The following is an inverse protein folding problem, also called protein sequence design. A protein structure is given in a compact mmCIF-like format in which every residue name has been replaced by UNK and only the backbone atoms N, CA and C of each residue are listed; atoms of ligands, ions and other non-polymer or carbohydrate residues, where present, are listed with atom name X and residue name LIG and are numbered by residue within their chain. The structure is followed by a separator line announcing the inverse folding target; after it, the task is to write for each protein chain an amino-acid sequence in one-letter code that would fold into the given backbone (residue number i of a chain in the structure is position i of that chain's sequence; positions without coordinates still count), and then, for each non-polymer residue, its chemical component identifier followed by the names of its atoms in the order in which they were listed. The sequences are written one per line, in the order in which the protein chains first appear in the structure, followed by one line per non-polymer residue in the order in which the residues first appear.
data_IF_291919740605
#
_entry.id   IF_291919740605
#
_cell.length_a   1.000
_cell.length_b   1.000
_cell.length_c   1.000
_cell.angle_alpha   90.00
_cell.angle_beta   90.00
_cell.angle_gamma   90.00
#
_symmetry.space_group_name_H-M   'P 1'
#
loop_
_entity.id
_entity.type
_entity.pdbx_description
1 polymer ?
#
# COMPACT_ATOMS: atom_id res chain seq x y z
N UNK A 1 -28.86 -60.87 43.16
CA UNK A 1 -27.84 -60.64 42.88
C UNK A 1 -27.64 -60.10 40.91
N UNK A 2 -28.90 -60.56 40.56
CA UNK A 2 -29.30 -60.04 38.95
C UNK A 2 -29.63 -58.59 38.70
N UNK A 3 -29.94 -57.90 39.84
CA UNK A 3 -30.44 -56.52 39.96
C UNK A 3 -29.33 -55.48 40.48
N UNK A 4 -28.11 -56.04 41.21
CA UNK A 4 -26.94 -55.10 41.42
C UNK A 4 -26.21 -55.24 40.55
N UNK A 5 -25.86 -56.30 39.17
CA UNK A 5 -24.90 -56.26 38.05
C UNK A 5 -25.59 -55.38 37.00
N UNK A 6 -27.17 -55.29 37.00
CA UNK A 6 -27.93 -54.83 35.91
C UNK A 6 -27.27 -53.04 36.18
N UNK A 7 -27.24 -52.40 37.67
CA UNK A 7 -27.31 -51.15 37.77
C UNK A 7 -25.59 -51.07 37.53
N UNK A 8 -25.27 -51.61 37.49
CA UNK A 8 -23.67 -51.57 37.86
C UNK A 8 -23.27 -50.94 36.42
N UNK A 9 -23.92 -51.66 34.97
CA UNK A 9 -23.56 -51.97 34.08
C UNK A 9 -23.81 -50.58 33.59
N UNK A 10 -25.64 -50.05 33.80
CA UNK A 10 -26.05 -48.97 33.56
C UNK A 10 -25.22 -47.73 33.61
N UNK A 11 -24.41 -47.99 35.12
CA UNK A 11 -23.92 -46.69 35.46
C UNK A 11 -22.65 -46.29 34.78
N UNK A 12 -21.88 -47.60 34.18
CA UNK A 12 -20.37 -47.66 33.76
C UNK A 12 -21.04 -47.57 31.89
N UNK A 13 -22.42 -47.82 31.75
CA UNK A 13 -22.45 -47.49 30.23
C UNK A 13 -22.95 -45.78 30.47
N UNK A 14 -23.59 -44.84 31.19
CA UNK A 14 -24.07 -43.80 31.57
C UNK A 14 -22.63 -42.86 31.82
N UNK A 15 -21.69 -43.74 32.24
CA UNK A 15 -20.13 -42.72 32.40
C UNK A 15 -19.64 -42.62 30.76
N UNK A 16 -19.50 -43.38 30.41
CA UNK A 16 -19.10 -44.31 28.91
C UNK A 16 -19.58 -43.12 27.81
N UNK A 17 -21.05 -43.04 27.62
CA UNK A 17 -21.84 -41.73 27.14
C UNK A 17 -21.24 -40.31 27.47
N UNK A 18 -21.72 -40.50 28.55
CA UNK A 18 -21.18 -38.79 29.10
C UNK A 18 -19.65 -38.45 28.45
N UNK A 19 -18.32 -39.38 28.63
CA UNK A 19 -17.43 -38.87 28.52
C UNK A 19 -16.75 -38.98 26.99
N UNK A 20 -17.54 -39.98 26.37
CA UNK A 20 -18.17 -39.84 25.02
C UNK A 20 -18.79 -38.68 24.57
N UNK A 21 -19.59 -37.93 24.92
CA UNK A 21 -20.37 -36.71 24.44
C UNK A 21 -19.20 -35.20 24.61
N UNK A 22 -18.64 -35.64 26.14
CA UNK A 22 -17.25 -34.42 26.37
C UNK A 22 -16.43 -34.77 25.09
N UNK A 23 -15.93 -35.92 24.46
CA UNK A 23 -14.86 -36.35 23.37
C UNK A 23 -15.26 -35.40 22.19
N UNK A 24 -16.81 -36.02 22.25
CA UNK A 24 -16.99 -35.18 20.93
C UNK A 24 -17.78 -33.61 20.97
N UNK A 25 -17.96 -33.04 21.93
CA UNK A 25 -17.87 -31.86 22.37
C UNK A 25 -16.69 -30.94 22.40
N UNK A 26 -15.52 -31.74 22.59
CA UNK A 26 -14.13 -30.72 23.12
C UNK A 26 -13.73 -31.08 21.47
N UNK A 27 -13.94 -31.88 20.91
CA UNK A 27 -13.46 -32.02 19.34
C UNK A 27 -13.77 -31.19 18.25
N UNK A 28 -15.55 -30.97 18.44
CA UNK A 28 -15.97 -29.91 17.58
C UNK A 28 -15.61 -28.54 17.86
N UNK A 29 -15.22 -28.48 19.20
CA UNK A 29 -14.53 -26.93 19.29
C UNK A 29 -13.53 -26.71 18.75
N UNK A 30 -12.77 -27.81 19.28
CA UNK A 30 -11.43 -27.68 18.64
C UNK A 30 -11.19 -27.35 17.03
N UNK A 31 -12.21 -28.39 16.14
CA UNK A 31 -12.65 -27.77 14.81
C UNK A 31 -13.41 -26.50 14.20
N UNK A 32 -14.01 -26.67 15.29
CA UNK A 32 -14.67 -25.01 15.30
C UNK A 32 -13.57 -23.75 15.19
N UNK A 33 -12.69 -23.80 16.29
CA UNK A 33 -11.82 -22.64 16.22
C UNK A 33 -10.74 -22.71 15.55
N UNK A 34 -10.51 -24.05 15.00
CA UNK A 34 -9.64 -24.20 13.99
C UNK A 34 -10.00 -23.76 12.38
N UNK A 35 -10.81 -23.90 12.00
CA UNK A 35 -12.13 -23.22 11.15
C UNK A 35 -12.07 -21.98 10.84
N UNK A 36 -11.95 -21.26 12.42
CA UNK A 36 -12.45 -19.92 12.59
C UNK A 36 -10.92 -18.56 12.40
N UNK A 37 -9.93 -19.51 12.77
CA UNK A 37 -8.85 -19.53 12.91
C UNK A 37 -8.42 -19.14 11.10
N UNK A 38 -8.99 -20.40 10.27
CA UNK A 38 -8.22 -20.52 8.83
C UNK A 38 -9.22 -19.35 8.28
N UNK A 39 -10.15 -19.47 8.95
CA UNK A 39 -11.01 -17.99 7.83
C UNK A 39 -10.66 -16.64 8.31
N UNK A 40 -10.17 -16.60 9.46
CA UNK A 40 -8.99 -15.32 9.68
C UNK A 40 -8.12 -14.87 8.90
N UNK A 41 -7.03 -16.31 9.19
CA UNK A 41 -6.14 -16.14 8.11
C UNK A 41 -6.09 -16.43 6.99
N UNK A 42 -7.62 -16.73 6.08
CA UNK A 42 -8.04 -16.48 4.24
C UNK A 42 -8.38 -14.99 4.66
N UNK A 43 -9.07 -14.42 4.98
CA UNK A 43 -9.38 -12.92 4.96
C UNK A 43 -8.35 -12.09 5.38
N UNK A 44 -7.50 -12.10 6.09
CA UNK A 44 -6.01 -11.46 6.05
C UNK A 44 -5.63 -11.53 4.91
N UNK A 45 -5.32 -12.87 4.25
CA UNK A 45 -4.23 -12.74 3.78
C UNK A 45 -5.15 -12.34 1.80
N UNK A 46 -6.39 -12.00 1.73
CA UNK A 46 -6.90 -11.41 0.94
C UNK A 46 -6.91 -9.99 0.79
N UNK A 47 -7.43 -9.51 2.02
CA UNK A 47 -7.39 -8.05 2.23
C UNK A 47 -6.18 -7.48 2.25
N UNK A 48 -4.86 -8.16 2.69
CA UNK A 48 -3.76 -7.88 2.17
C UNK A 48 -3.30 -7.59 0.75
N UNK A 49 -4.02 -8.75 0.15
CA UNK A 49 -3.67 -8.69 -1.54
C UNK A 49 -3.85 -7.61 -1.96
N UNK A 50 -5.50 -7.00 -1.47
CA UNK A 50 -6.30 -6.05 -1.95
C UNK A 50 -5.04 -4.66 -1.92
N UNK A 51 -4.69 -4.64 -1.00
CA UNK A 51 -4.13 -3.35 -0.82
C UNK A 51 -2.03 -3.84 -1.24
N UNK A 52 -1.79 -4.62 -0.95
CA UNK A 52 -0.06 -4.85 -1.31
C UNK A 52 0.11 -4.97 -2.77
N UNK A 53 -0.59 -5.27 -4.12
CA UNK A 53 -0.36 -5.08 -5.00
C UNK A 53 -0.37 -3.59 -5.74
N UNK A 54 -1.70 -3.09 -5.15
CA UNK A 54 -1.28 -1.82 -5.94
C UNK A 54 -0.73 -1.00 -5.36
N UNK A 55 -0.30 -1.03 -3.92
CA UNK A 55 1.11 -0.09 -3.33
C UNK A 55 2.18 -0.30 -3.72
N UNK A 56 2.38 -1.65 -4.07
CA UNK A 56 3.89 -2.03 -4.52
C UNK A 56 4.06 -1.20 -6.32
N UNK A 57 3.00 -2.16 -7.30
CA UNK A 57 2.87 -1.37 -8.15
C UNK A 57 3.37 0.43 -8.51
N UNK A 58 2.25 1.23 -7.46
CA UNK A 58 2.27 2.48 -7.21
C UNK A 58 3.33 3.25 -6.51
N UNK A 59 4.66 2.27 -5.83
CA UNK A 59 6.13 2.49 -5.59
C UNK A 59 6.95 2.27 -6.76
N UNK A 60 6.75 1.14 -7.32
CA UNK A 60 7.34 0.77 -8.32
C UNK A 60 7.17 2.03 -9.28
N UNK A 61 6.22 2.52 -9.73
CA UNK A 61 6.06 3.44 -11.11
C UNK A 61 7.12 4.69 -10.79
N UNK A 62 6.33 5.39 -9.21
CA UNK A 62 6.89 6.11 -8.64
C UNK A 62 8.65 6.63 -8.55
N UNK A 63 9.15 5.49 -7.96
CA UNK A 63 10.32 4.94 -8.00
C UNK A 63 11.74 5.15 -9.50
N UNK A 64 10.28 4.26 -10.64
CA UNK A 64 11.26 4.66 -11.92
C UNK A 64 10.80 5.88 -12.47
N UNK A 65 10.26 6.52 -12.40
CA UNK A 65 10.00 8.06 -12.56
C UNK A 65 11.08 8.93 -11.49
N UNK A 66 10.85 8.59 -10.65
CA UNK A 66 12.49 9.44 -10.13
C UNK A 66 13.75 9.27 -10.30
N UNK A 67 14.01 7.97 -10.86
CA UNK A 67 15.28 7.47 -11.37
C UNK A 67 15.43 7.91 -12.10
N UNK A 68 14.03 7.61 -13.70
CA UNK A 68 14.39 8.66 -14.67
C UNK A 68 14.96 10.28 -14.70
N UNK A 69 14.13 10.89 -13.96
CA UNK A 69 14.36 12.26 -13.57
C UNK A 69 15.99 12.59 -13.15
N UNK A 70 16.17 11.85 -12.44
CA UNK A 70 17.50 11.92 -11.78
C UNK A 70 19.17 11.53 -12.58
N UNK A 71 18.67 10.72 -13.19
CA UNK A 71 19.74 9.55 -13.84
C UNK A 71 19.46 9.89 -15.41
N UNK A 72 18.34 9.70 -15.91
CA UNK A 72 18.32 9.89 -17.35
C UNK A 72 17.71 11.19 -17.85
N UNK A 73 18.03 12.36 -17.52
CA UNK A 73 17.15 13.42 -18.01
C UNK A 73 15.96 13.62 -18.19
N UNK A 74 15.10 13.09 -17.35
CA UNK A 74 13.65 12.90 -18.33
C UNK A 74 12.83 14.40 -18.12
N UNK A 75 13.39 15.26 -17.32
CA UNK A 75 12.36 16.49 -17.81
C UNK A 75 13.42 17.34 -18.91
N UNK A 76 14.85 17.33 -18.93
CA UNK A 76 15.53 17.73 -19.81
C UNK A 76 15.09 17.43 -21.37
N UNK A 77 15.11 16.18 -21.45
CA UNK A 77 14.34 15.45 -22.74
C UNK A 77 13.17 15.90 -23.06
N UNK A 78 12.30 15.40 -22.24
CA UNK A 78 10.59 15.31 -22.84
C UNK A 78 9.92 16.48 -22.43
N UNK A 79 10.44 17.71 -21.46
CA UNK A 79 9.55 18.72 -20.92
C UNK A 79 10.46 20.20 -21.59
N UNK A 80 12.22 20.21 -21.18
CA UNK A 80 12.41 21.45 -22.04
C UNK A 80 12.67 21.24 -23.70
N UNK A 81 12.79 20.34 -23.68
CA UNK A 81 13.14 19.99 -25.35
C UNK A 81 12.50 19.10 -26.05
N UNK A 82 11.13 18.94 -25.15
CA UNK A 82 10.11 17.96 -25.73
C UNK A 82 8.90 18.86 -26.58
N UNK A 83 8.27 18.27 -27.76
CA UNK A 83 6.94 19.00 -28.39
C UNK A 83 6.18 18.98 -27.24
N UNK A 84 5.11 19.83 -27.60
CA UNK A 84 3.76 19.86 -26.45
C UNK A 84 3.09 19.03 -26.28
N UNK A 85 3.06 18.31 -27.12
CA UNK A 85 2.47 16.45 -26.37
C UNK A 85 3.12 15.89 -24.96
N UNK A 86 4.85 15.95 -25.58
CA UNK A 86 5.43 15.68 -24.34
C UNK A 86 5.88 16.35 -23.22
N UNK A 87 5.56 17.56 -23.43
CA UNK A 87 5.68 18.36 -22.04
C UNK A 87 4.74 18.02 -21.15
N UNK A 88 2.87 18.03 -22.16
CA UNK A 88 1.89 17.63 -20.88
C UNK A 88 2.02 16.77 -20.45
N UNK A 89 2.43 15.67 -21.55
CA UNK A 89 3.01 13.97 -20.54
C UNK A 89 3.94 14.07 -19.65
N UNK A 90 5.08 14.77 -19.93
CA UNK A 90 6.07 14.56 -18.54
C UNK A 90 5.24 15.04 -17.68
N UNK A 91 4.95 16.27 -17.45
CA UNK A 91 4.39 16.77 -15.95
C UNK A 91 3.08 15.92 -15.60
N UNK A 92 1.86 16.05 -16.41
CA UNK A 92 1.00 15.22 -15.98
C UNK A 92 0.70 13.67 -15.42
N UNK A 93 1.38 13.50 -16.22
CA UNK A 93 1.97 11.60 -15.79
C UNK A 93 3.18 11.74 -14.20
N UNK A 94 3.87 12.39 -14.38
CA UNK A 94 4.55 12.58 -13.06
C UNK A 94 3.85 12.92 -11.85
N UNK A 95 2.87 14.16 -11.84
CA UNK A 95 2.53 14.23 -11.03
C UNK A 95 0.70 13.22 -10.74
N UNK A 96 0.28 12.70 -11.37
CA UNK A 96 -0.32 11.39 -11.34
C UNK A 96 0.59 10.31 -10.93
N UNK A 97 1.52 9.93 -11.09
CA UNK A 97 2.15 8.58 -9.97
C UNK A 97 2.42 9.46 -8.73
N UNK A 98 2.61 10.15 -8.13
CA UNK A 98 2.83 10.88 -6.75
C UNK A 98 1.51 10.91 -6.44
N UNK A 99 -0.07 11.13 -6.99
CA UNK A 99 -1.02 11.13 -6.22
C UNK A 99 -1.78 9.80 -6.47
N UNK A 100 -1.30 9.02 -7.41
CA UNK A 100 -1.26 7.43 -7.25
C UNK A 100 -1.27 6.65 -6.13
N UNK A 101 0.41 7.34 -5.72
CA UNK A 101 0.76 6.77 -5.05
C UNK A 101 0.32 6.81 -3.44
N UNK A 102 0.16 8.64 -3.55
CA UNK A 102 -0.03 8.55 -2.12
C UNK A 102 -1.65 8.08 -1.55
N UNK A 103 -2.68 7.88 -3.28
CA UNK A 103 -3.78 6.84 -3.05
C UNK A 103 -3.48 5.87 -2.22
N UNK A 104 -2.81 4.95 -2.35
CA UNK A 104 -2.59 3.38 -1.81
C UNK A 104 -1.86 3.58 -0.58
N UNK A 105 -1.13 4.94 -0.24
CA UNK A 105 -0.81 4.90 0.61
C UNK A 105 -1.55 5.43 1.83
N UNK A 106 -2.76 6.46 1.27
CA UNK A 106 -3.71 6.60 1.74
C UNK A 106 -4.56 5.29 2.39
N UNK A 107 -5.27 4.65 1.62
CA UNK A 107 -6.08 3.65 1.22
C UNK A 107 -5.38 2.48 2.31
N UNK A 108 -4.15 2.07 2.74
CA UNK A 108 -3.56 1.42 3.32
C UNK A 108 -3.67 2.12 5.05
N UNK A 109 -3.31 3.15 5.00
CA UNK A 109 -3.52 3.85 6.24
C UNK A 109 -4.42 3.73 6.79
N UNK A 110 -5.58 4.36 6.43
CA UNK A 110 -7.18 3.77 6.95
C UNK A 110 -7.62 2.82 7.19
N UNK A 111 -7.11 1.51 6.31
CA UNK A 111 -7.45 -0.12 6.80
C UNK A 111 -6.06 -0.71 7.14
N UNK A 112 -5.03 -0.04 7.70
CA UNK A 112 -4.04 -0.98 8.06
C UNK A 112 -4.18 -1.52 9.75
N UNK A 113 -5.20 -0.98 10.42
CA UNK A 113 -5.74 -1.84 11.36
C UNK A 113 -6.79 -3.18 11.15
N UNK A 114 -6.98 -3.52 10.20
CA UNK A 114 -7.66 -4.47 9.21
C UNK A 114 -6.67 -4.98 8.28
N UNK A 115 -5.21 -4.45 8.19
CA UNK A 115 -4.37 -5.62 7.07
C UNK A 115 -3.17 -6.28 8.23
N UNK A 116 -3.83 -7.37 8.80
CA UNK A 116 -2.55 -8.29 8.80
C UNK A 116 -1.97 -8.56 8.12
N UNK A 117 -0.68 -8.34 8.08
CA UNK A 117 0.73 -8.56 7.16
C UNK A 117 1.15 -10.05 7.74
N UNK A 118 0.43 -10.67 8.98
CA UNK A 118 0.80 -12.16 9.20
C UNK A 118 1.88 -11.71 10.93
N UNK A 119 1.77 -10.31 11.18
CA UNK A 119 2.25 -9.95 12.32
C UNK A 119 2.73 -8.55 12.86
N UNK A 120 2.63 -8.00 14.15
CA UNK A 120 2.39 -6.79 14.69
C UNK A 120 3.66 -5.88 13.77
N UNK A 121 5.07 -6.60 13.66
CA UNK A 121 6.15 -6.67 13.12
C UNK A 121 6.05 -5.99 12.25
N UNK A 122 5.55 -6.99 11.34
CA UNK A 122 5.66 -6.18 9.49
C UNK A 122 4.64 -5.10 9.48
N UNK A 123 3.57 -5.45 10.46
CA UNK A 123 2.35 -4.25 10.05
C UNK A 123 3.25 -2.72 10.74
N UNK A 124 4.21 -2.57 12.07
CA UNK A 124 5.34 -1.68 12.12
C UNK A 124 6.16 -1.57 11.36
N UNK A 125 6.89 -2.19 10.95
CA UNK A 125 7.61 -2.06 9.59
C UNK A 125 7.16 -1.12 8.39
N UNK A 126 6.06 -1.66 7.69
CA UNK A 126 5.43 -0.71 6.83
C UNK A 126 4.95 0.63 7.48
N UNK A 127 4.79 1.30 8.31
CA UNK A 127 4.15 2.02 8.74
C UNK A 127 5.72 2.89 8.87
N UNK A 128 6.69 2.46 9.51
CA UNK A 128 7.65 2.85 9.71
C UNK A 128 8.62 3.36 8.37
N UNK A 129 8.34 2.49 7.13
CA UNK A 129 8.84 3.06 5.36
C UNK A 129 7.76 4.17 5.23
N UNK A 130 6.47 3.78 5.69
CA UNK A 130 5.23 5.38 4.72
C UNK A 130 5.90 6.45 5.32
N UNK A 131 5.69 6.24 7.03
CA UNK A 131 6.40 7.67 7.77
C UNK A 131 7.29 8.43 7.10
N UNK A 132 8.63 7.40 6.58
CA UNK A 132 9.44 8.25 5.96
C UNK A 132 9.62 8.44 4.59
N UNK A 133 8.62 8.14 4.01
CA UNK A 133 8.53 8.83 2.18
C UNK A 133 7.51 9.69 2.71
N UNK A 134 7.28 9.91 3.26
CA UNK A 134 5.89 11.09 3.93
C UNK A 134 6.49 12.17 4.55
N UNK A 135 7.42 11.40 5.49
CA UNK A 135 8.29 13.09 6.04
C UNK A 135 9.22 13.73 5.20
N UNK A 136 10.08 12.80 3.88
CA UNK A 136 10.77 13.15 3.46
C UNK A 136 10.42 14.35 2.32
N UNK A 137 8.59 14.43 1.91
CA UNK A 137 8.18 15.07 1.06
C UNK A 137 8.08 16.52 2.03
N UNK A 138 7.46 16.49 3.16
CA UNK A 138 7.45 17.46 4.25
C UNK A 138 8.40 18.00 4.87
N UNK A 139 9.71 17.72 4.98
CA UNK A 139 11.19 17.92 5.66
C UNK A 139 11.33 19.43 5.21
N UNK A 140 11.81 20.28 6.34
CA UNK A 140 12.53 21.34 5.53
C UNK A 140 14.08 21.24 5.83
N UNK A 141 14.22 20.20 5.90
CA UNK A 141 16.12 19.81 5.74
C UNK A 141 16.80 20.15 4.49
N UNK A 142 15.26 19.24 2.97
CA UNK A 142 16.10 20.00 2.03
C UNK A 142 15.40 21.16 1.33
N UNK A 143 16.34 21.59 0.41
CA UNK A 143 15.35 22.81 -0.56
C UNK A 143 14.25 22.67 -0.67
N UNK A 144 13.23 23.70 -0.77
CA UNK A 144 11.80 24.16 -0.53
C UNK A 144 11.14 23.14 -1.52
N UNK A 145 11.57 23.10 -2.53
CA UNK A 145 11.29 22.71 -3.86
C UNK A 145 10.48 21.39 -3.53
N UNK A 146 9.36 20.75 -4.29
CA UNK A 146 8.90 20.22 -3.82
C UNK A 146 8.12 19.22 -2.65
N UNK A 147 7.68 20.50 -1.90
CA UNK A 147 7.82 20.16 -0.30
C UNK A 147 6.29 20.15 -0.86
N UNK A 148 5.52 18.45 -0.40
CA UNK A 148 4.01 18.15 0.22
C UNK A 148 3.42 18.47 1.40
N UNK A 149 3.11 19.13 2.42
CA UNK A 149 2.59 18.39 3.40
C UNK A 149 1.58 16.74 4.00
N UNK A 150 1.78 16.82 4.78
CA UNK A 150 1.42 15.74 5.28
C UNK A 150 -0.45 15.34 5.00
N UNK A 151 -1.03 16.59 5.53
CA UNK A 151 -2.19 16.82 5.18
C UNK A 151 -2.53 16.58 3.55
N UNK A 152 -1.82 17.70 2.73
CA UNK A 152 -1.89 17.56 1.59
C UNK A 152 -1.72 15.98 0.50
N UNK A 153 -0.17 15.26 1.26
CA UNK A 153 -0.53 14.02 0.31
C UNK A 153 -1.83 12.98 0.59
N UNK A 154 -2.39 13.23 1.76
CA UNK A 154 -3.94 12.61 1.93
C UNK A 154 -4.83 13.49 1.71
N UNK A 155 -5.13 14.13 1.56
CA UNK A 155 -5.85 14.92 0.75
C UNK A 155 -6.70 14.71 -0.69
N UNK A 156 -4.86 14.73 -1.53
CA UNK A 156 -4.42 14.32 -2.73
C UNK A 156 -5.07 12.16 -2.91
N UNK A 157 -4.14 12.17 -2.03
CA UNK A 157 -4.71 10.50 -2.16
C UNK A 157 -6.48 10.23 -1.87
N UNK A 158 -6.80 10.59 -0.67
CA UNK A 158 -8.59 10.48 -0.58
C UNK A 158 -9.19 10.83 -1.73
N UNK A 159 -9.14 11.81 -2.61
CA UNK A 159 -9.61 12.01 -3.78
C UNK A 159 -9.17 11.51 -4.89
N UNK A 160 -8.03 10.47 -5.05
CA UNK A 160 -7.92 9.66 -6.21
C UNK A 160 -8.63 8.58 -5.58
N UNK A 161 -8.67 7.94 -4.75
CA UNK A 161 -9.90 6.81 -4.34
C UNK A 161 -11.15 6.72 -5.09
N UNK A 162 -11.34 5.57 -5.07
CA UNK A 162 -13.23 5.07 -4.81
C UNK A 162 -13.37 4.12 -4.62
N UNK A 163 -14.59 4.23 -4.43
CA UNK A 163 -15.26 2.32 -3.90
C UNK A 163 -15.79 2.40 -4.54
N UNK A 164 -16.24 1.36 -5.09
CA UNK A 164 -17.05 0.59 -6.15
C UNK A 164 -17.62 -1.16 -5.80
N UNK A 165 -18.74 -0.78 -4.90
CA UNK A 165 -19.11 -2.02 -4.55
C UNK A 165 -18.50 -2.65 -3.44
N UNK A 166 -18.08 -1.55 -2.52
CA UNK A 166 -16.90 -2.37 -1.45
C UNK A 166 -15.37 -2.61 -1.81
N UNK A 167 -15.32 -2.44 -2.91
CA UNK A 167 -13.94 -2.33 -2.90
C UNK A 167 -13.45 -1.18 -3.58
N UNK A 168 -12.28 -0.95 -2.82
CA UNK A 168 -11.14 0.19 -2.98
C UNK A 168 -10.76 -0.14 -4.54
N UNK A 169 -10.67 1.13 -5.43
CA UNK A 169 -10.15 1.20 -6.47
C UNK A 169 -8.91 2.63 -6.13
N UNK A 170 -8.08 2.82 -7.43
CA UNK A 170 -7.61 3.95 -7.58
C UNK A 170 -7.80 4.66 -9.01
N UNK A 171 -8.32 6.28 -9.15
CA UNK A 171 -8.27 6.76 -10.43
C UNK A 171 -7.46 6.05 -11.53
N UNK A 172 -7.86 6.06 -12.64
CA UNK A 172 -6.91 5.68 -13.69
C UNK A 172 -6.54 6.66 -14.57
N UNK A 173 -5.19 6.97 -15.25
CA UNK A 173 -4.45 8.25 -15.86
C UNK A 173 -5.35 8.72 -16.96
N UNK A 174 -6.08 7.94 -17.63
CA UNK A 174 -7.03 8.29 -18.17
C UNK A 174 -8.60 9.31 -17.84
N UNK A 175 -8.89 8.54 -17.18
CA UNK A 175 -9.84 9.36 -16.18
C UNK A 175 -9.27 10.58 -15.35
N UNK A 176 -8.07 10.59 -14.44
CA UNK A 176 -7.41 11.37 -14.58
C UNK A 176 -7.66 12.86 -15.41
N UNK A 177 -6.70 12.67 -16.91
CA UNK A 177 -7.09 13.72 -17.49
C UNK A 177 -8.06 14.01 -17.75
N UNK A 178 -9.80 13.07 -18.11
CA UNK A 178 -10.70 13.58 -18.72
C UNK A 178 -11.56 14.14 -17.38
N UNK A 179 -11.37 14.85 -16.24
CA UNK A 179 -11.90 14.90 -14.96
C UNK A 179 -11.62 16.46 -14.81
N UNK A 180 -12.77 16.97 -14.01
CA UNK A 180 -12.54 18.02 -13.58
C UNK A 180 -11.43 18.43 -12.61
N UNK A 181 -11.19 17.13 -11.98
CA UNK A 181 -10.16 17.37 -10.98
C UNK A 181 -8.75 17.87 -11.03
N UNK A 182 -8.29 17.75 -12.50
CA UNK A 182 -7.01 18.00 -13.09
C UNK A 182 -7.41 19.47 -13.29
N UNK A 183 -8.58 20.40 -13.80
CA UNK A 183 -7.96 21.85 -14.30
C UNK A 183 -8.58 22.79 -13.20
N UNK A 184 -9.18 21.90 -12.07
CA UNK A 184 -9.69 22.46 -10.61
C UNK A 184 -9.24 22.47 -9.18
N UNK A 185 -8.91 21.63 -9.37
CA UNK A 185 -8.35 20.59 -7.51
C UNK A 185 -7.10 21.88 -7.45
N UNK A 186 -7.06 22.37 -6.50
CA UNK A 186 -6.42 23.19 -5.62
C UNK A 186 -4.64 22.60 -5.13
N UNK A 187 -4.94 21.18 -4.85
CA UNK A 187 -3.94 20.68 -4.53
C UNK A 187 -3.24 19.85 -5.57
N UNK A 188 -3.72 19.76 -6.47
CA UNK A 188 -3.72 19.22 -8.17
C UNK A 188 -2.63 19.95 -8.45
N UNK A 189 -3.27 21.28 -8.66
CA UNK A 189 -2.46 22.76 -9.47
C UNK A 189 -1.22 23.03 -8.45
N UNK A 190 -1.36 22.76 -7.27
CA UNK A 190 -0.28 23.01 -6.14
C UNK A 190 1.23 21.75 -6.70
N UNK A 191 0.71 20.84 -6.62
CA UNK A 191 1.69 19.87 -6.72
C UNK A 191 2.21 20.12 -8.15
N UNK A 192 0.86 19.84 -9.20
CA UNK A 192 1.85 20.27 -10.65
C UNK A 192 2.38 21.50 -10.74
N UNK A 193 2.57 22.61 -10.17
CA UNK A 193 3.45 23.65 -9.94
C UNK A 193 4.72 23.41 -9.39
N UNK A 194 4.29 22.82 -8.28
CA UNK A 194 5.89 22.28 -7.69
C UNK A 194 6.57 21.27 -8.56
N UNK A 195 5.71 20.54 -9.61
CA UNK A 195 6.64 19.85 -10.54
C UNK A 195 7.32 20.34 -11.73
N UNK A 196 6.25 21.41 -11.92
CA UNK A 196 6.93 22.61 -13.07
C UNK A 196 8.38 23.19 -12.66
N UNK A 197 8.24 23.81 -11.24
CA UNK A 197 9.57 23.86 -10.64
C UNK A 197 10.62 22.96 -10.45
N UNK A 198 10.03 21.90 -10.46
CA UNK A 198 11.29 20.69 -10.21
C UNK A 198 11.72 20.25 -11.67
N UNK A 199 10.96 20.33 -12.85
CA UNK A 199 10.88 20.22 -13.93
C UNK A 199 12.28 21.55 -14.99
N UNK A 200 11.84 22.52 -14.15
CA UNK A 200 13.24 23.38 -14.50
C UNK A 200 14.21 23.60 -13.84
N UNK A 201 14.82 22.47 -13.18
CA UNK A 201 15.63 22.96 -11.75
C UNK A 201 15.45 21.90 -11.43
N UNK A 202 15.84 20.57 -11.29
CA UNK A 202 16.15 19.19 -11.08
C UNK A 202 16.99 18.85 -9.76
N UNK A 203 18.39 19.86 -9.94
CA UNK A 203 19.11 20.03 -8.71
C UNK A 203 18.94 20.62 -7.47
N UNK A 204 17.63 21.45 -7.61
CA UNK A 204 17.03 22.06 -6.38
C UNK A 204 16.28 21.05 -5.76
N UNK A 205 15.96 19.50 -6.44
CA UNK A 205 14.80 18.60 -5.70
C UNK A 205 15.59 17.29 -5.37
N UNK A 206 17.14 17.28 -5.73
CA UNK A 206 17.83 16.24 -6.25
C UNK A 206 17.47 15.33 -4.82
N UNK A 207 17.93 15.84 -3.50
CA UNK A 207 18.45 15.44 -2.20
C UNK A 207 16.97 14.30 -1.78
N UNK A 208 15.62 15.50 -2.08
CA UNK A 208 14.55 15.23 -1.60
C UNK A 208 14.01 14.15 -2.64
N UNK A 209 14.08 14.21 -3.74
CA UNK A 209 13.97 13.20 -5.10
C UNK A 209 14.93 11.82 -4.82
N UNK A 210 15.91 11.81 -4.24
CA UNK A 210 16.90 10.89 -3.89
C UNK A 210 16.73 9.65 -2.74
N UNK A 211 16.29 11.01 -1.65
CA UNK A 211 15.79 10.10 -0.65
C UNK A 211 14.17 9.46 -0.67
N UNK A 212 13.94 10.25 -1.28
CA UNK A 212 12.26 9.73 -1.67
C UNK A 212 11.97 8.26 -2.46
N UNK A 213 13.29 8.20 -3.61
CA UNK A 213 13.43 7.00 -4.14
C UNK A 213 13.94 6.02 -3.07
N UNK A 214 15.09 6.21 -2.74
CA UNK A 214 15.79 5.36 -1.54
C UNK A 214 14.43 4.43 -0.28
N UNK A 215 13.42 5.29 -0.18
CA UNK A 215 12.01 5.05 0.83
C UNK A 215 11.19 4.09 0.13
N UNK A 216 10.94 4.55 -1.67
CA UNK A 216 10.27 3.36 -2.22
C UNK A 216 10.74 2.59 -2.30
N UNK A 217 12.15 2.39 -2.89
CA UNK A 217 13.23 1.33 -3.08
C UNK A 217 13.00 0.15 -1.68
N UNK A 218 13.20 0.66 -0.37
CA UNK A 218 13.22 -0.05 1.20
C UNK A 218 11.27 -0.41 0.96
N UNK A 219 10.52 0.13 0.55
CA UNK A 219 9.05 -0.23 0.22
C UNK A 219 9.35 -1.18 -0.34
N UNK A 220 9.66 -1.59 -2.00
CA UNK A 220 9.20 -2.85 -2.97
C UNK A 220 10.20 -3.83 -2.17
N UNK A 221 10.88 -3.60 -1.48
CA UNK A 221 11.88 -4.72 -1.00
C UNK A 221 11.19 -5.45 0.29
N UNK A 222 10.08 -4.38 0.88
CA UNK A 222 9.60 -5.22 2.00
C UNK A 222 8.60 -5.52 1.43
N UNK A 223 8.08 -5.19 0.45
CA UNK A 223 6.42 -5.66 -0.31
C UNK A 223 6.70 -6.97 -1.12
N UNK A 224 7.75 -6.90 -1.65
CA UNK A 224 8.12 -8.17 -2.68
C UNK A 224 9.70 -8.44 -2.29
N UNK A 225 9.95 -9.07 -1.04
CA UNK A 225 11.31 -9.44 -0.77
C UNK A 225 11.93 -10.77 -1.51
N UNK A 226 11.29 -11.28 -2.33
CA UNK A 226 11.56 -12.45 -3.15
C UNK A 226 11.82 -11.65 -5.19
N UNK A 227 11.96 -10.50 -5.20
CA UNK A 227 11.72 -10.07 -6.43
C UNK A 227 10.95 -10.87 -7.14
N UNK A 228 9.81 -11.08 -6.93
CA UNK A 228 8.70 -11.89 -7.87
C UNK A 228 8.23 -10.86 -9.33
N UNK A 229 7.39 -9.81 -8.72
CA UNK A 229 7.01 -8.84 -9.52
C UNK A 229 7.99 -8.05 -10.14
N UNK A 230 8.86 -7.31 -9.82
CA UNK A 230 10.44 -6.85 -9.83
C UNK A 230 11.15 -6.93 -9.57
N UNK A 231 12.37 -7.02 -10.91
CA UNK A 231 13.69 -7.66 -10.43
C UNK A 231 14.67 -6.89 -9.75
N UNK A 232 15.42 -7.33 -8.98
CA UNK A 232 16.44 -6.74 -8.18
C UNK A 232 17.14 -5.46 -9.16
N UNK A 233 17.50 -5.67 -10.16
CA UNK A 233 18.33 -4.82 -10.99
C UNK A 233 17.69 -3.39 -11.27
N UNK A 234 15.94 -3.30 -11.10
CA UNK A 234 15.63 -2.61 -11.24
C UNK A 234 14.80 -1.49 -10.09
N UNK A 235 15.55 -1.79 -8.98
CA UNK A 235 15.74 -1.23 -7.92
C UNK A 235 17.38 -0.51 -6.93
N UNK A 236 17.42 -0.22 -7.56
CA UNK A 236 18.90 0.55 -7.96
C UNK A 236 18.83 1.77 -6.94
N UNK A 237 19.17 2.14 -5.95
CA UNK A 237 18.95 3.14 -5.28
C UNK A 237 20.16 4.65 -5.87
N UNK A 238 19.94 5.41 -6.48
CA UNK A 238 20.29 6.69 -7.01
C UNK A 238 21.42 7.51 -5.92
#
# INVERSE_FOLDING_TARGET
MVSIATSIIALFSGLLAVWAQFRISKSNRDFESFKLLEMKRLDSEFRSGIYKEPLLNAAFDLQSRVYNILNMNFFEVYYLLGSERQKHYAINNTVFLFSQYFAWAEAVRIDIQYIDLGSSEKTRELSLIQRYISSTLQTDRFNPVLMVFAGEQRAIGERMLKSIDGKVSCMGFGEYLSSEFDLHDPLIEMLTDEMKKVSSNVFEASERLSALQHGLIDMLDFLDPDFIRYPKERRKKV
#
